data_IF_006396072021
#
_entry.id   IF_006396072021
#
_cell.length_a   1.000
_cell.length_b   1.000
_cell.length_c   1.000
_cell.angle_alpha   90.00
_cell.angle_beta   90.00
_cell.angle_gamma   90.00
#
_symmetry.space_group_name_H-M   'P 1'
#
loop_
_entity.id
_entity.type
_entity.pdbx_description
1 polymer ?
#
# COMPACT_ATOMS: atom_id res chain seq x y z
N UNK A 1 -14.16 -4.85 -22.97
CA UNK A 1 -13.23 -3.09 -22.47
C UNK A 1 -12.49 -3.79 -21.58
N UNK A 2 -11.32 -3.21 -21.44
CA UNK A 2 -10.13 -3.88 -20.71
C UNK A 2 -9.90 -2.31 -19.38
N UNK A 3 -9.31 -2.72 -18.65
CA UNK A 3 -9.77 -1.91 -16.76
C UNK A 3 -7.82 -2.21 -16.71
N UNK A 4 -7.46 -1.14 -15.96
CA UNK A 4 -6.48 -1.32 -15.00
C UNK A 4 -6.61 -1.30 -14.28
N UNK A 5 -6.03 -1.82 -13.41
CA UNK A 5 -5.65 -2.09 -11.56
C UNK A 5 -4.52 -1.42 -11.18
N UNK A 6 -4.54 -0.78 -10.26
CA UNK A 6 -3.15 -0.30 -9.84
C UNK A 6 -3.03 -0.57 -8.62
N UNK A 7 -2.37 -1.15 -8.11
CA UNK A 7 -2.37 -1.57 -6.28
C UNK A 7 -1.29 -1.29 -5.44
N UNK A 8 -1.21 -0.29 -4.68
CA UNK A 8 -0.83 0.20 -3.55
C UNK A 8 0.16 0.61 -3.79
N UNK A 9 0.01 1.92 -4.86
CA UNK A 9 1.64 2.74 -5.17
C UNK A 9 1.32 4.25 -4.11
N UNK A 10 1.82 3.43 -3.06
CA UNK A 10 1.59 4.05 -1.55
C UNK A 10 3.01 4.42 -1.58
N UNK A 11 3.40 5.74 -0.88
CA UNK A 11 5.03 6.24 -0.36
C UNK A 11 5.59 5.09 0.80
N UNK A 12 5.02 4.38 1.64
CA UNK A 12 5.23 3.38 2.42
C UNK A 12 6.38 2.23 1.92
N UNK A 13 5.23 1.74 0.84
CA UNK A 13 6.07 0.54 -0.24
C UNK A 13 7.19 1.45 -1.46
N UNK A 14 7.54 2.64 -0.81
CA UNK A 14 8.83 2.98 -2.20
C UNK A 14 9.69 3.21 -1.29
N UNK A 15 10.96 3.40 -1.83
CA UNK A 15 12.18 3.42 -1.21
C UNK A 15 12.01 4.54 -0.48
N UNK A 16 12.23 4.07 1.13
CA UNK A 16 12.42 5.39 2.47
C UNK A 16 11.52 5.42 3.08
N UNK A 17 9.80 4.88 2.68
CA UNK A 17 8.42 4.54 2.94
C UNK A 17 9.24 3.13 4.22
N UNK A 18 7.76 2.92 4.86
CA UNK A 18 8.31 2.13 6.29
C UNK A 18 8.21 0.28 5.91
N UNK A 19 7.88 0.27 4.79
CA UNK A 19 8.05 -1.14 4.05
C UNK A 19 8.00 -1.45 2.54
N UNK A 20 9.40 -0.39 2.84
CA UNK A 20 9.82 -0.40 1.20
C UNK A 20 9.88 -2.00 0.16
N UNK A 21 9.58 -1.73 -0.77
CA UNK A 21 9.73 -2.36 -1.84
C UNK A 21 11.27 -1.59 -3.20
N UNK A 22 12.09 -2.15 -2.79
CA UNK A 22 13.27 -2.09 -3.98
C UNK A 22 12.85 -1.55 -5.23
N UNK A 23 13.15 -0.48 -5.43
CA UNK A 23 12.94 0.00 -6.78
C UNK A 23 11.75 0.47 -7.27
N UNK A 24 10.40 0.55 -6.24
CA UNK A 24 9.27 0.34 -6.41
C UNK A 24 8.56 1.54 -6.72
N UNK A 25 9.55 2.64 -6.83
CA UNK A 25 8.70 3.92 -7.43
C UNK A 25 9.43 3.95 -9.26
N UNK A 26 10.15 3.08 -9.20
CA UNK A 26 10.65 2.92 -10.94
C UNK A 26 9.09 2.66 -11.86
N UNK A 27 8.14 2.18 -11.13
CA UNK A 27 6.65 1.58 -12.16
C UNK A 27 5.88 2.96 -12.11
N UNK A 28 5.87 3.97 -11.79
CA UNK A 28 5.35 5.50 -11.46
C UNK A 28 5.13 5.96 -12.93
N UNK A 29 6.28 6.45 -13.45
CA UNK A 29 6.25 6.62 -14.43
C UNK A 29 5.28 5.33 -15.78
N UNK A 30 5.32 4.41 -15.43
CA UNK A 30 4.94 3.60 -16.54
C UNK A 30 3.25 2.82 -16.06
N UNK A 31 2.76 3.83 -14.87
CA UNK A 31 1.95 3.46 -14.21
C UNK A 31 0.90 4.60 -14.77
N UNK A 32 1.37 5.67 -14.84
CA UNK A 32 0.39 7.26 -15.60
C UNK A 32 0.39 7.08 -17.29
N UNK A 33 1.84 6.29 -17.89
CA UNK A 33 1.26 5.92 -18.93
C UNK A 33 0.40 5.10 -19.30
N UNK A 34 -0.10 3.92 -18.94
CA UNK A 34 -1.05 3.30 -18.84
C UNK A 34 -1.94 3.34 -18.38
N UNK A 35 -1.68 4.45 -17.39
CA UNK A 35 -3.44 4.72 -16.90
C UNK A 35 -4.36 5.97 -18.16
N UNK A 36 -3.31 6.36 -19.57
CA UNK A 36 -3.78 7.26 -20.36
C UNK A 36 -4.25 6.56 -21.22
N UNK A 37 -3.96 4.93 -21.32
CA UNK A 37 -4.51 4.40 -22.44
C UNK A 37 -5.87 3.26 -21.70
N UNK A 38 -5.92 3.65 -20.81
CA UNK A 38 -6.77 2.24 -20.29
C UNK A 38 -8.62 2.88 -20.12
N UNK A 39 -9.84 2.76 -20.46
CA UNK A 39 -11.20 3.31 -20.26
C UNK A 39 -11.01 3.86 -18.90
N UNK A 40 -10.67 2.28 -18.17
CA UNK A 40 -11.23 2.19 -16.77
C UNK A 40 -10.07 2.36 -15.87
N UNK A 41 -9.73 3.35 -14.79
CA UNK A 41 -8.76 2.52 -14.58
C UNK A 41 -8.25 2.75 -12.46
N UNK A 42 -8.77 1.87 -11.83
CA UNK A 42 -8.51 1.62 -10.76
C UNK A 42 -7.25 1.06 -9.56
N UNK A 43 -7.44 2.08 -8.38
CA UNK A 43 -6.47 1.57 -7.80
C UNK A 43 -6.68 1.12 -6.59
N UNK A 44 -5.67 0.60 -5.52
CA UNK A 44 -6.22 -0.15 -4.34
C UNK A 44 -5.29 0.76 -3.71
N UNK A 45 -5.06 1.14 -2.06
CA UNK A 45 -4.79 1.61 -1.32
C UNK A 45 -5.05 0.88 0.57
N UNK A 46 -3.57 0.63 0.92
CA UNK A 46 -3.84 -0.18 2.21
C UNK A 46 -4.25 1.20 2.98
N UNK A 47 -4.91 0.84 4.02
CA UNK A 47 -5.41 2.23 4.89
C UNK A 47 -5.50 1.69 6.08
N UNK A 48 -4.92 1.17 6.74
CA UNK A 48 -4.83 0.37 8.02
C UNK A 48 -5.01 1.41 9.16
N UNK A 49 -5.81 1.40 10.43
CA UNK A 49 -5.70 1.92 11.72
C UNK A 49 -4.31 1.91 12.19
N UNK A 50 -3.96 2.53 13.18
CA UNK A 50 -2.59 2.65 14.21
C UNK A 50 -2.46 1.60 15.14
N UNK A 51 -3.89 0.83 15.44
CA UNK A 51 -3.89 -0.24 16.37
C UNK A 51 -3.47 -1.83 15.48
N UNK A 52 -4.10 -1.54 14.71
CA UNK A 52 -3.66 -3.08 13.41
C UNK A 52 -3.36 -3.80 13.77
N UNK A 53 -3.92 -5.31 14.08
CA UNK A 53 -3.62 -6.04 14.56
C UNK A 53 -1.92 -6.99 13.93
N UNK A 54 -1.74 -6.38 13.05
CA UNK A 54 -0.28 -6.93 11.58
C UNK A 54 0.74 -6.42 12.05
N UNK A 55 0.37 -5.23 13.04
CA UNK A 55 1.55 -4.88 13.39
C UNK A 55 2.52 -5.13 14.22
N UNK A 56 3.28 -5.42 14.38
CA UNK A 56 4.37 -5.73 15.49
C UNK A 56 4.45 -5.08 16.72
N UNK A 57 4.03 -3.57 16.69
CA UNK A 57 4.24 -3.04 17.66
C UNK A 57 2.93 -2.64 18.42
N UNK A 58 1.65 -3.24 18.08
CA UNK A 58 0.34 -3.97 18.39
C UNK A 58 0.54 -5.21 19.05
N UNK A 59 1.53 -5.73 19.58
CA UNK A 59 1.75 -7.15 19.89
C UNK A 59 2.88 -7.24 20.73
N UNK A 60 2.81 -7.15 21.93
CA UNK A 60 4.16 -6.89 23.13
C UNK A 60 4.70 -8.38 23.10
N UNK A 61 6.51 -8.17 22.97
CA UNK A 61 6.67 -9.48 22.75
C UNK A 61 7.35 -9.63 21.16
N UNK A 62 6.42 -9.21 20.35
CA UNK A 62 6.84 -9.59 19.08
C UNK A 62 7.61 -8.57 18.28
N UNK A 63 8.62 -9.11 17.13
CA UNK A 63 9.04 -8.21 16.82
C UNK A 63 8.89 -8.34 14.92
N UNK A 64 9.28 -7.41 13.89
CA UNK A 64 8.88 -7.83 12.61
C UNK A 64 9.32 -8.73 12.21
N UNK A 65 8.78 -9.68 11.09
CA UNK A 65 8.92 -11.20 10.36
C UNK A 65 8.30 -11.88 11.70
N UNK A 66 8.27 -12.05 12.77
CA UNK A 66 7.43 -13.26 13.54
C UNK A 66 6.32 -13.31 12.89
N UNK A 67 5.89 -14.43 12.85
CA UNK A 67 4.55 -15.35 12.93
C UNK A 67 4.03 -15.37 13.68
N UNK A 68 2.53 -15.03 13.82
CA UNK A 68 1.50 -15.60 15.38
C UNK A 68 0.31 -15.97 14.88
N UNK A 69 -0.03 -16.91 15.60
CA UNK A 69 -1.52 -17.08 15.50
C UNK A 69 -2.50 -15.93 15.48
N UNK A 70 -3.11 -15.27 14.75
CA UNK A 70 -4.40 -14.23 14.85
C UNK A 70 -5.36 -14.74 14.43
N UNK A 71 -6.20 -14.81 15.29
CA UNK A 71 -8.27 -15.15 15.21
C UNK A 71 -8.07 -16.76 14.39
N UNK A 72 -7.19 -17.79 14.33
CA UNK A 72 -7.23 -18.90 13.97
C UNK A 72 -6.11 -19.05 12.48
N UNK A 73 -5.60 -17.71 12.19
CA UNK A 73 -4.69 -17.42 10.81
C UNK A 73 -3.26 -16.99 11.48
N UNK A 74 -2.70 -17.62 10.56
CA UNK A 74 -1.26 -17.25 11.00
C UNK A 74 -0.97 -15.90 9.99
N UNK A 75 -0.45 -14.78 10.62
CA UNK A 75 0.19 -13.62 10.87
C UNK A 75 1.26 -13.18 10.74
N UNK A 76 1.78 -12.72 9.54
CA UNK A 76 3.29 -12.24 9.48
C UNK A 76 2.83 -10.75 10.60
N UNK A 77 4.18 -10.43 11.26
CA UNK A 77 4.02 -8.87 11.85
C UNK A 77 5.03 -7.86 11.29
N UNK A 78 4.20 -7.10 10.71
CA UNK A 78 5.11 -6.10 10.15
C UNK A 78 4.75 -5.06 10.57
N UNK A 79 6.13 -4.03 10.23
CA UNK A 79 6.23 -2.45 10.38
C UNK A 79 4.60 -1.98 10.55
N UNK A 80 4.50 -0.95 11.32
CA UNK A 80 3.47 0.38 10.62
C UNK A 80 3.82 0.92 9.89
N UNK A 81 2.78 0.68 8.60
CA UNK A 81 2.99 1.45 7.31
C UNK A 81 1.36 1.27 6.83
N UNK A 82 1.45 2.40 6.00
CA UNK A 82 -0.30 2.80 5.52
C UNK A 82 -1.08 2.89 6.48
N UNK A 83 -0.57 3.91 7.47
CA UNK A 83 -2.10 4.33 8.56
C UNK A 83 -2.50 5.40 7.80
N UNK A 84 -3.84 5.02 8.19
CA UNK A 84 -4.87 5.87 8.01
C UNK A 84 -4.93 7.43 8.09
N UNK A 85 -4.78 8.35 7.14
CA UNK A 85 -4.57 9.82 7.39
C UNK A 85 -3.27 10.16 7.52
N UNK A 86 -2.20 9.29 7.45
CA UNK A 86 -0.56 9.40 7.27
C UNK A 86 -0.16 9.90 5.82
N UNK A 87 1.29 10.28 5.82
CA UNK A 87 1.66 10.38 4.55
C UNK A 87 2.02 8.93 4.24
N UNK A 88 2.44 8.19 4.55
CA UNK A 88 3.11 6.55 3.77
C UNK A 88 1.57 6.24 3.52
N UNK A 89 1.09 6.49 3.65
CA UNK A 89 -0.42 5.88 3.24
C UNK A 89 -1.13 6.73 1.88
N UNK A 90 -0.30 7.76 1.74
CA UNK A 90 -0.66 8.60 0.44
C UNK A 90 -0.44 7.73 -0.87
N UNK A 91 -1.07 7.68 -1.46
CA UNK A 91 -0.14 7.67 -3.14
C UNK A 91 1.36 8.15 -3.24
N UNK A 92 1.90 7.83 -3.91
CA UNK A 92 3.28 8.28 -4.80
C UNK A 92 3.11 9.73 -5.12
N UNK A 93 3.72 10.54 -4.81
CA UNK A 93 3.39 12.31 -5.39
C UNK A 93 3.42 12.34 -6.67
N UNK A 94 4.28 11.61 -7.55
CA UNK A 94 4.28 11.46 -9.04
C UNK A 94 3.57 10.62 -9.72
N UNK A 95 2.56 9.54 -8.88
CA UNK A 95 1.06 9.18 -9.44
C UNK A 95 0.27 10.31 -9.95
N UNK A 96 -0.07 10.50 -10.93
CA UNK A 96 -1.29 11.31 -11.61
C UNK A 96 -2.56 10.67 -11.31
N UNK A 97 -3.03 10.96 -10.01
CA UNK A 97 -4.44 10.60 -9.40
C UNK A 97 -5.34 11.10 -10.65
N UNK A 98 -5.63 12.35 -10.94
CA UNK A 98 -6.37 12.67 -11.43
C UNK A 98 -7.21 11.18 -12.63
N UNK A 99 -6.38 10.95 -13.09
CA UNK A 99 -6.56 9.21 -14.14
C UNK A 99 -7.03 8.34 -13.42
N UNK A 100 -7.34 8.41 -12.39
CA UNK A 100 -8.24 7.42 -11.41
C UNK A 100 -9.95 7.32 -11.36
N UNK A 101 -10.32 6.65 -11.65
CA UNK A 101 -11.96 6.62 -11.78
C UNK A 101 -12.21 6.06 -10.58
N UNK A 102 -11.27 5.25 -9.93
CA UNK A 102 -12.06 4.23 -8.87
C UNK A 102 -10.78 4.11 -7.89
N UNK A 103 -11.08 4.32 -6.27
CA UNK A 103 -10.23 3.99 -5.03
C UNK A 103 -10.68 3.10 -4.40
N UNK A 104 -9.92 2.19 -4.13
CA UNK A 104 -10.79 0.76 -3.32
C UNK A 104 -9.62 1.01 -1.63
N UNK A 105 -10.07 1.45 -0.58
CA UNK A 105 -9.63 1.48 0.49
C UNK A 105 -9.83 0.03 1.17
N UNK A 106 -8.14 -0.70 1.72
CA UNK A 106 -8.92 -2.02 2.22
C UNK A 106 -7.95 -2.07 2.97
#
# INVERSE_FOLDING_TARGET
MKALLLVDLQNDFMPGGALPVVDGDSIIPLANWLASKFPVVAATQDWHPQNHQSFAMNNPGRLVGDVINLNGCQQVMWPAHCVQGKHGADFHPDLKCDQLHMIFKK
#
